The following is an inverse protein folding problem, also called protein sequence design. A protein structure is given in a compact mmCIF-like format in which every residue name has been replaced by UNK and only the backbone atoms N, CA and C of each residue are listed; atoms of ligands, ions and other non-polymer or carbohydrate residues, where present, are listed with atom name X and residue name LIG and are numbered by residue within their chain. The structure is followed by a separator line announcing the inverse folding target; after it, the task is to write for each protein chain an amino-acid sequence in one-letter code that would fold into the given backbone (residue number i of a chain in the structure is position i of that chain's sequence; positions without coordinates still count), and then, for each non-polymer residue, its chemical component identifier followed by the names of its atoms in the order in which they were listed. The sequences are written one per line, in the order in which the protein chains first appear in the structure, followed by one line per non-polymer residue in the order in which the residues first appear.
data_IF_155356353340
#
_entry.id   IF_155356353340
#
_cell.length_a   1.000
_cell.length_b   1.000
_cell.length_c   1.000
_cell.angle_alpha   90.00
_cell.angle_beta   90.00
_cell.angle_gamma   90.00
#
_symmetry.space_group_name_H-M   'P 1'
#
loop_
_entity.id
_entity.type
_entity.pdbx_description
1 polymer ?
#
# COMPACT_ATOMS: atom_id res chain seq x y z
N UNK A 1 -9.29 -10.60 -7.39
CA UNK A 1 -7.97 -9.95 -6.88
C UNK A 1 -8.69 -8.15 -6.70
N UNK A 2 -8.73 -7.61 -5.61
CA UNK A 2 -9.07 -7.07 -5.41
C UNK A 2 -7.89 -5.94 -4.99
N UNK A 3 -8.09 -4.54 -5.13
CA UNK A 3 -6.74 -3.35 -5.05
C UNK A 3 -7.74 -2.50 -4.07
N UNK A 4 -7.20 -2.03 -3.02
CA UNK A 4 -7.43 -1.06 -2.22
C UNK A 4 -6.07 -0.32 -1.62
N UNK A 5 -6.54 0.78 -1.28
CA UNK A 5 -5.76 1.60 -0.65
C UNK A 5 -5.18 1.65 0.77
N UNK A 6 -3.86 1.38 0.86
CA UNK A 6 -3.15 1.15 2.06
C UNK A 6 -4.27 1.55 3.30
N UNK A 7 -4.88 2.97 3.48
CA UNK A 7 -5.54 3.38 4.20
C UNK A 7 -6.73 2.57 4.66
N UNK A 8 -7.34 1.98 3.29
CA UNK A 8 -8.21 0.88 3.33
C UNK A 8 -8.47 -0.12 3.86
N UNK A 9 -7.35 -1.06 3.63
CA UNK A 9 -6.91 -2.22 3.95
C UNK A 9 -6.35 -1.96 5.62
N UNK A 10 -5.94 -1.18 6.13
CA UNK A 10 -5.87 -1.09 7.79
C UNK A 10 -7.16 -0.45 8.35
N UNK A 11 -8.36 -0.49 7.69
CA UNK A 11 -9.37 0.46 7.87
C UNK A 11 -10.27 -1.24 8.28
N UNK A 12 -10.43 -1.97 7.43
CA UNK A 12 -11.12 -2.91 7.05
C UNK A 12 -10.97 -4.48 7.12
N UNK A 13 -9.35 -4.19 6.33
CA UNK A 13 -8.92 -5.82 5.98
C UNK A 13 -8.21 -6.85 6.59
N UNK A 14 -7.24 -5.74 7.75
CA UNK A 14 -6.44 -5.81 8.20
C UNK A 14 -5.62 -5.07 9.36
N UNK A 15 -4.49 -5.73 9.86
CA UNK A 15 -3.92 -4.79 10.83
C UNK A 15 -2.68 -4.25 10.38
N UNK A 16 -1.99 -3.57 10.68
CA UNK A 16 -0.30 -3.41 10.14
C UNK A 16 0.67 -4.18 10.17
N UNK A 17 0.47 -5.22 11.11
CA UNK A 17 0.79 -6.72 11.47
C UNK A 17 0.86 -7.49 10.68
N UNK A 18 -0.41 -7.54 10.20
CA UNK A 18 -1.15 -8.47 9.47
C UNK A 18 -0.69 -8.39 8.24
N UNK A 19 -0.81 -7.01 7.49
CA UNK A 19 0.00 -6.35 6.68
C UNK A 19 1.84 -6.93 6.09
N UNK A 20 1.96 -6.82 7.46
CA UNK A 20 3.67 -6.75 7.19
C UNK A 20 3.88 -8.06 6.97
N UNK A 21 2.81 -9.09 7.96
CA UNK A 21 3.77 -10.77 7.50
C UNK A 21 3.26 -11.13 6.20
N UNK A 22 1.67 -10.48 5.58
CA UNK A 22 1.42 -10.53 4.40
C UNK A 22 2.30 -10.76 3.52
N UNK A 23 2.97 -9.21 3.31
CA UNK A 23 4.42 -8.79 2.40
C UNK A 23 6.10 -9.30 2.98
N UNK A 24 5.85 -9.93 4.08
CA UNK A 24 7.08 -10.67 4.51
C UNK A 24 7.71 -9.07 4.66
N UNK A 25 7.69 -8.30 5.31
CA UNK A 25 8.27 -7.21 5.83
C UNK A 25 7.84 -6.74 6.94
N UNK A 26 8.53 -5.95 8.01
CA UNK A 26 8.44 -5.54 9.29
C UNK A 26 7.27 -4.64 9.43
N UNK A 27 6.99 -4.61 10.60
CA UNK A 27 5.58 -3.73 11.17
C UNK A 27 6.25 -2.20 10.63
N UNK A 28 7.13 -2.08 11.06
CA UNK A 28 7.67 -0.76 11.39
C UNK A 28 7.58 -0.21 9.58
N UNK A 29 7.98 -0.81 8.72
CA UNK A 29 7.95 -0.51 7.19
C UNK A 29 6.56 -0.18 6.89
N UNK A 30 5.43 -0.88 7.30
CA UNK A 30 4.47 -0.77 6.91
C UNK A 30 3.51 0.82 7.51
N UNK A 31 4.22 1.18 8.90
CA UNK A 31 3.81 1.92 9.52
C UNK A 31 4.51 3.61 8.71
N UNK A 32 5.54 3.41 8.42
CA UNK A 32 6.55 4.02 7.81
C UNK A 32 5.55 4.44 6.00
N UNK A 33 5.27 3.77 5.77
CA UNK A 33 4.67 3.63 4.51
C UNK A 33 3.70 4.32 4.68
N UNK A 34 2.64 4.42 5.98
CA UNK A 34 1.26 5.01 6.29
C UNK A 34 1.36 6.35 6.82
N UNK A 35 2.67 6.67 7.26
CA UNK A 35 3.28 8.14 7.80
C UNK A 35 3.33 8.90 6.40
N UNK A 36 4.29 7.86 5.51
CA UNK A 36 4.67 9.01 4.58
C UNK A 36 3.84 9.58 3.07
N UNK A 37 2.46 9.23 3.22
CA UNK A 37 1.67 9.50 2.36
C UNK A 37 1.81 9.26 1.08
N UNK A 38 2.54 8.22 0.65
CA UNK A 38 2.61 7.83 0.08
C UNK A 38 1.32 7.09 -1.02
N UNK A 39 0.86 7.02 -2.25
CA UNK A 39 -0.13 6.66 -2.42
C UNK A 39 0.51 5.10 -2.72
N UNK A 40 -0.07 4.12 -1.80
CA UNK A 40 0.20 2.68 -2.01
C UNK A 40 -0.95 2.31 -2.13
N UNK A 41 -1.20 1.10 -2.59
CA UNK A 41 -1.88 0.14 -3.25
C UNK A 41 -2.14 -1.10 -2.61
N UNK A 42 -2.84 -1.57 -2.26
CA UNK A 42 -3.11 -3.02 -1.68
C UNK A 42 -3.55 -3.97 -2.56
N UNK A 43 -3.27 -4.72 -3.75
CA UNK A 43 -3.93 -5.93 -4.33
C UNK A 43 -3.79 -6.93 -3.76
N UNK A 44 -5.05 -7.59 -3.39
CA UNK A 44 -5.52 -8.68 -2.26
C UNK A 44 -5.85 -10.08 -3.59
N UNK A 45 -5.19 -11.17 -3.92
CA UNK A 45 -5.20 -11.81 -4.61
C UNK A 45 -6.12 -13.20 -3.98
N UNK A 46 -7.06 -13.90 -5.19
CA UNK A 46 -7.63 -14.67 -4.65
C UNK A 46 -7.27 -15.70 -3.67
N UNK A 47 -6.08 -15.73 -4.15
CA UNK A 47 -5.57 -17.33 -3.40
C UNK A 47 -4.51 -16.87 -1.95
N UNK A 48 -5.17 -15.27 -1.18
CA UNK A 48 -5.20 -15.05 -0.15
C UNK A 48 -3.45 -14.00 0.20
N UNK A 49 -2.61 -13.90 -1.50
CA UNK A 49 -1.86 -13.32 -1.42
C UNK A 49 -2.12 -12.25 -1.39
N UNK A 50 -1.13 -11.21 -0.99
CA UNK A 50 -0.94 -9.38 -0.80
C UNK A 50 -0.09 -9.31 -1.62
N UNK A 51 -0.26 -7.83 -2.37
CA UNK A 51 1.38 -6.96 -2.79
C UNK A 51 0.96 -5.95 -2.62
N UNK A 52 1.45 -5.43 -2.66
CA UNK A 52 1.62 -3.78 -2.14
C UNK A 52 2.56 -2.91 -3.30
N UNK A 53 1.87 -2.22 -4.11
CA UNK A 53 2.26 -1.07 -5.17
C UNK A 53 1.97 0.55 -4.45
N UNK A 54 3.36 1.02 -5.17
CA UNK A 54 3.64 2.34 -5.05
C UNK A 54 3.48 2.65 -6.20
N UNK A 55 2.02 3.91 -6.35
CA UNK A 55 1.56 5.06 -7.34
C UNK A 55 2.38 5.88 -7.49
N UNK A 56 3.15 6.44 -8.03
CA UNK A 56 3.81 7.57 -7.99
C UNK A 56 3.15 8.83 -9.34
N UNK A 57 2.62 9.88 -8.67
CA UNK A 57 2.22 10.92 -9.57
C UNK A 57 2.74 11.62 -10.58
N UNK A 58 3.20 11.42 -11.60
CA UNK A 58 4.17 12.08 -12.58
C UNK A 58 4.15 14.04 -12.59
N UNK A 59 4.72 14.25 -11.58
CA UNK A 59 4.45 15.68 -11.83
C UNK A 59 4.14 16.10 -12.72
N UNK A 60 2.89 17.12 -13.11
CA UNK A 60 2.55 17.93 -14.11
C UNK A 60 3.77 18.91 -14.45
N UNK A 61 4.59 19.36 -14.25
CA UNK A 61 5.22 20.14 -14.87
C UNK A 61 5.21 20.67 -15.48
N UNK A 62 4.43 20.32 -15.78
CA UNK A 62 4.54 21.36 -16.99
C UNK A 62 6.02 21.43 -17.37
N UNK A 63 5.78 21.49 -17.20
CA UNK A 63 6.08 21.22 -17.61
C UNK A 63 6.42 21.97 -18.16
N UNK A 64 7.15 21.96 -18.71
CA UNK A 64 6.96 21.63 -18.86
C UNK A 64 6.99 21.78 -19.37
N UNK A 65 6.95 22.56 -19.79
CA UNK A 65 7.20 22.79 -20.16
C UNK A 65 7.67 22.83 -20.94
#
# INVERSE_FOLDING_TARGET
MKTVTLEEYLSGHGTQSDLAKALGIQQSAVSQMFRSKRDIRITIYEDGRVEATEIRSIPARKSAA
#
